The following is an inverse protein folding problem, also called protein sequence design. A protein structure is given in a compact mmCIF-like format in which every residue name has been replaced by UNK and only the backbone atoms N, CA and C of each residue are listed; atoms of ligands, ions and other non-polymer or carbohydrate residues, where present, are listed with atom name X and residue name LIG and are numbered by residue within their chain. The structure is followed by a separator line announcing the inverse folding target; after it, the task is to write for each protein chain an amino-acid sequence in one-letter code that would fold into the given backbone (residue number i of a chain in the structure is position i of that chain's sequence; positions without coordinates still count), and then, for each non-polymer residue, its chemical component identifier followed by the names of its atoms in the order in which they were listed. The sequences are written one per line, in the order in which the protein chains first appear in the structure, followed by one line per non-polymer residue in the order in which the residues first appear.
data_IF_845090308831
#
_entry.id   IF_845090308831
#
_cell.length_a   1.000
_cell.length_b   1.000
_cell.length_c   1.000
_cell.angle_alpha   90.00
_cell.angle_beta   90.00
_cell.angle_gamma   90.00
#
_symmetry.space_group_name_H-M   'P 1'
#
loop_
_entity.id
_entity.type
_entity.pdbx_description
1 polymer ?
#
# COMPACT_ATOMS: atom_id res chain seq x y z
N UNK A 1 31.09 -10.94 69.59
CA UNK A 1 29.98 -11.25 68.00
C UNK A 1 29.76 -9.17 68.33
N UNK A 2 30.28 -9.00 67.43
CA UNK A 2 29.77 -7.23 66.93
C UNK A 2 29.79 -6.81 65.33
N UNK A 3 28.90 -7.43 64.64
CA UNK A 3 28.46 -6.95 63.68
C UNK A 3 28.27 -6.14 62.87
N UNK A 4 29.44 -5.39 62.34
CA UNK A 4 29.25 -3.84 61.79
C UNK A 4 28.98 -3.98 60.08
N UNK A 5 27.82 -3.17 60.18
CA UNK A 5 27.02 -2.98 59.32
C UNK A 5 27.85 -2.02 58.29
N UNK A 6 28.27 -2.12 57.15
CA UNK A 6 27.91 -1.26 56.68
C UNK A 6 27.99 -1.51 54.70
N UNK A 7 27.52 -1.91 54.56
CA UNK A 7 26.97 -2.44 52.76
C UNK A 7 25.44 -1.93 52.41
N UNK A 8 24.51 -0.91 52.93
CA UNK A 8 23.29 -0.73 52.82
C UNK A 8 23.49 0.59 52.11
N UNK A 9 24.73 1.20 51.85
CA UNK A 9 24.43 2.81 51.61
C UNK A 9 24.87 3.05 50.30
N UNK A 10 25.44 2.20 49.63
CA UNK A 10 26.06 2.26 48.52
C UNK A 10 25.56 1.83 47.29
N UNK A 11 24.13 1.54 47.44
CA UNK A 11 23.17 0.81 46.41
C UNK A 11 22.22 1.38 45.94
N UNK A 12 22.38 3.09 46.39
CA UNK A 12 21.02 3.81 46.61
C UNK A 12 21.44 4.79 45.38
N UNK A 13 22.78 5.34 44.81
CA UNK A 13 22.90 6.39 43.87
C UNK A 13 22.99 5.56 42.74
N UNK A 14 22.98 4.68 42.66
CA UNK A 14 23.37 4.02 40.57
C UNK A 14 21.47 3.46 40.52
N UNK A 15 20.58 4.18 40.89
CA UNK A 15 19.21 4.04 40.37
C UNK A 15 18.26 5.10 39.81
N UNK A 16 18.96 6.37 40.02
CA UNK A 16 18.87 7.55 39.69
C UNK A 16 18.59 8.08 38.63
N UNK A 17 19.82 7.30 37.35
CA UNK A 17 19.70 7.66 35.69
C UNK A 17 18.97 7.08 35.32
N UNK A 18 18.06 6.04 34.83
CA UNK A 18 17.46 5.63 33.51
C UNK A 18 16.22 5.89 33.86
N UNK A 19 15.66 7.32 33.94
CA UNK A 19 14.08 7.64 33.72
C UNK A 19 14.11 9.20 33.36
N UNK A 20 15.52 9.50 32.56
CA UNK A 20 15.63 10.54 31.87
C UNK A 20 15.57 10.40 30.21
N UNK A 21 15.52 8.99 29.95
CA UNK A 21 15.76 8.71 28.63
C UNK A 21 14.40 8.35 27.95
N UNK A 22 14.10 9.07 27.16
CA UNK A 22 12.33 8.88 25.94
C UNK A 22 12.18 10.33 26.29
N UNK A 23 12.72 11.66 25.67
CA UNK A 23 12.10 12.52 25.29
C UNK A 23 12.08 11.85 23.81
N UNK A 24 11.11 11.94 22.82
CA UNK A 24 10.29 11.14 21.92
C UNK A 24 10.56 12.24 20.40
N UNK A 25 11.40 11.45 19.70
CA UNK A 25 11.90 12.03 18.76
C UNK A 25 11.53 13.57 18.10
N UNK A 26 11.46 14.45 18.77
CA UNK A 26 11.65 15.91 17.77
C UNK A 26 12.46 15.59 16.97
N UNK A 27 12.64 15.20 15.98
CA UNK A 27 12.98 15.77 14.43
C UNK A 27 11.78 16.10 13.96
N UNK A 28 11.24 16.96 13.68
CA UNK A 28 11.08 18.11 12.73
C UNK A 28 11.64 18.41 12.26
N UNK A 29 12.77 17.01 11.82
CA UNK A 29 13.71 17.43 10.45
C UNK A 29 12.95 18.15 9.05
N UNK A 30 13.06 19.45 8.60
CA UNK A 30 12.57 19.40 7.17
C UNK A 30 12.43 18.54 6.02
N UNK A 31 11.42 18.02 5.93
CA UNK A 31 11.47 16.86 4.78
C UNK A 31 10.65 17.29 3.64
N UNK A 32 10.35 16.48 2.87
CA UNK A 32 9.16 16.51 1.43
C UNK A 32 9.41 14.83 0.87
N UNK A 33 8.16 14.75 1.50
CA UNK A 33 7.46 13.43 0.73
C UNK A 33 6.59 13.55 -0.98
N UNK A 34 6.75 12.81 -1.77
CA UNK A 34 5.74 13.02 -2.66
C UNK A 34 5.09 11.76 -2.79
N UNK A 35 3.89 11.75 -3.15
CA UNK A 35 2.79 10.74 -3.22
C UNK A 35 1.70 10.38 -4.80
N UNK A 36 2.21 9.31 -5.18
CA UNK A 36 3.23 8.44 -4.75
C UNK A 36 4.42 8.99 -5.54
N UNK A 37 5.66 8.09 -5.38
CA UNK A 37 7.19 8.60 -5.87
C UNK A 37 7.35 8.14 -6.82
N UNK A 38 6.50 7.16 -7.63
CA UNK A 38 6.70 6.29 -9.06
C UNK A 38 5.31 6.92 -9.69
N UNK A 39 5.45 7.50 -10.80
CA UNK A 39 4.41 8.18 -12.08
C UNK A 39 4.20 7.92 -13.43
N UNK A 40 3.51 7.72 -13.88
CA UNK A 40 3.94 7.67 -15.14
C UNK A 40 3.88 9.38 -15.78
N UNK A 41 4.28 9.75 -17.08
CA UNK A 41 4.27 10.99 -17.45
C UNK A 41 2.93 11.40 -17.75
N UNK A 42 2.17 12.55 -17.30
CA UNK A 42 0.93 13.09 -17.64
C UNK A 42 -0.30 12.78 -16.11
N UNK A 43 0.44 12.18 -15.71
CA UNK A 43 -0.39 12.27 -14.22
C UNK A 43 -0.15 13.20 -13.09
N UNK A 44 -0.57 13.07 -11.89
CA UNK A 44 -0.73 13.84 -10.59
C UNK A 44 0.34 13.33 -9.57
N UNK A 45 0.95 14.40 -8.98
CA UNK A 45 1.61 13.63 -7.79
C UNK A 45 1.04 14.35 -6.95
N UNK A 46 0.86 14.47 -5.68
CA UNK A 46 0.89 15.34 -4.45
C UNK A 46 2.44 15.54 -3.48
N UNK A 47 2.59 16.81 -3.73
CA UNK A 47 3.38 16.87 -2.62
C UNK A 47 3.05 17.32 -1.30
N UNK A 48 3.67 17.04 -0.05
CA UNK A 48 3.81 16.62 1.21
C UNK A 48 4.87 17.11 2.04
N UNK A 49 4.94 18.53 2.66
CA UNK A 49 6.84 19.31 2.86
C UNK A 49 6.17 19.74 4.48
N UNK A 50 7.29 19.34 5.46
CA UNK A 50 7.17 20.05 6.63
C UNK A 50 8.85 20.59 6.90
N UNK A 51 8.43 22.37 7.04
CA UNK A 51 9.23 23.07 7.40
C UNK A 51 9.54 23.14 8.83
N UNK A 52 10.07 23.94 9.63
CA UNK A 52 10.17 24.09 10.76
C UNK A 52 8.89 25.17 11.41
N UNK A 53 8.31 25.92 10.65
CA UNK A 53 7.45 26.92 10.26
C UNK A 53 6.27 26.92 9.51
N UNK A 54 5.73 25.86 9.57
CA UNK A 54 4.58 24.80 8.87
C UNK A 54 3.13 26.37 8.65
N UNK A 55 2.76 27.28 9.34
CA UNK A 55 2.47 28.65 8.72
C UNK A 55 2.22 28.96 7.63
N UNK A 56 3.79 28.99 7.02
CA UNK A 56 4.57 29.83 6.03
C UNK A 56 4.23 28.82 4.91
N UNK A 57 4.08 29.55 3.33
CA UNK A 57 4.22 29.06 2.39
C UNK A 57 5.64 28.46 2.23
N UNK A 58 5.71 27.44 1.64
CA UNK A 58 7.07 27.15 1.10
C UNK A 58 7.04 26.85 -0.29
N UNK A 59 8.78 26.78 -1.12
CA UNK A 59 8.48 26.81 -2.51
C UNK A 59 9.54 25.37 -2.68
N UNK A 60 8.55 24.21 -3.72
CA UNK A 60 9.39 23.31 -4.26
C UNK A 60 9.28 23.70 -5.53
N UNK A 61 10.69 23.19 -6.22
CA UNK A 61 11.23 23.53 -7.32
C UNK A 61 11.59 21.82 -7.96
N UNK A 62 11.40 21.66 -9.34
CA UNK A 62 11.72 20.72 -10.03
C UNK A 62 12.19 20.68 -11.78
N UNK A 63 13.13 20.11 -12.04
CA UNK A 63 12.73 20.51 -13.80
C UNK A 63 11.88 20.27 -14.46
N UNK A 64 10.81 19.44 -13.70
CA UNK A 64 9.70 18.70 -14.41
C UNK A 64 8.59 19.64 -14.35
N UNK A 65 8.37 20.37 -13.36
CA UNK A 65 7.16 21.95 -13.35
C UNK A 65 7.33 22.68 -12.64
N UNK A 66 8.58 23.07 -12.45
CA UNK A 66 9.33 24.46 -12.53
C UNK A 66 9.29 24.51 -10.69
N UNK A 67 9.21 25.52 -10.29
CA UNK A 67 8.99 26.40 -9.07
C UNK A 67 7.41 26.02 -8.81
N UNK A 68 6.76 25.67 -7.26
CA UNK A 68 5.54 25.54 -7.27
C UNK A 68 5.31 26.02 -5.67
N UNK A 69 4.66 26.84 -5.19
CA UNK A 69 4.43 26.87 -4.06
C UNK A 69 3.33 26.22 -3.38
N UNK A 70 4.05 25.58 -1.75
CA UNK A 70 3.41 24.15 -0.84
C UNK A 70 2.43 25.23 0.02
N UNK A 71 0.98 25.24 0.36
CA UNK A 71 0.51 25.88 0.98
C UNK A 71 0.00 25.31 2.62
N UNK A 72 0.35 26.10 3.52
CA UNK A 72 -0.55 24.95 5.32
C UNK A 72 -1.98 24.52 4.26
N UNK A 73 -1.86 23.31 5.03
CA UNK A 73 -2.60 22.24 5.23
C UNK A 73 -2.74 21.34 6.37
N UNK A 74 -3.74 21.29 7.47
CA UNK A 74 -4.26 20.28 8.60
C UNK A 74 -2.34 20.37 9.27
N UNK A 75 -1.78 21.45 9.50
CA UNK A 75 -0.21 21.70 10.02
C UNK A 75 0.82 21.01 9.18
N UNK A 76 0.40 20.74 7.75
CA UNK A 76 1.68 20.98 7.20
C UNK A 76 1.67 21.62 6.00
N UNK A 77 2.71 21.49 4.89
CA UNK A 77 2.55 22.25 3.37
C UNK A 77 2.34 21.02 2.46
N UNK A 78 1.37 21.58 1.75
CA UNK A 78 0.91 20.47 0.46
C UNK A 78 0.63 21.44 -0.59
N UNK A 79 0.92 20.49 -1.78
CA UNK A 79 0.21 21.22 -2.97
C UNK A 79 0.31 19.96 -3.89
N UNK A 80 -0.26 19.87 -5.12
CA UNK A 80 -0.32 18.77 -6.04
C UNK A 80 0.37 19.55 -7.22
N UNK A 81 0.85 18.82 -8.40
CA UNK A 81 1.57 19.08 -9.50
C UNK A 81 1.51 17.92 -10.02
N UNK A 82 1.38 18.25 -11.89
CA UNK A 82 0.98 17.65 -12.29
C UNK A 82 2.14 16.95 -13.75
N UNK A 83 2.68 15.85 -13.79
CA UNK A 83 4.44 15.63 -14.77
C UNK A 83 3.54 15.97 -16.23
N UNK A 84 4.72 16.84 -16.53
CA UNK A 84 3.89 16.76 -18.28
C UNK A 84 4.11 15.58 -18.90
N UNK A 85 3.19 15.66 -20.27
CA UNK A 85 2.97 14.14 -20.54
C UNK A 85 4.06 14.04 -21.76
N UNK A 86 4.83 14.86 -21.87
CA UNK A 86 6.03 14.60 -23.00
C UNK A 86 7.52 14.58 -22.10
N UNK A 87 7.12 13.96 -20.57
CA UNK A 87 8.50 13.87 -19.97
C UNK A 87 8.79 12.52 -20.08
N UNK A 88 10.62 12.85 -20.61
CA UNK A 88 10.67 10.85 -20.57
C UNK A 88 11.04 10.30 -19.20
N UNK A 89 10.96 8.84 -19.24
CA UNK A 89 10.80 8.16 -18.23
C UNK A 89 12.35 8.66 -17.70
N UNK A 90 12.39 8.52 -16.15
CA UNK A 90 13.71 8.65 -15.48
C UNK A 90 13.30 9.09 -14.40
N UNK A 91 14.65 9.65 -13.38
CA UNK A 91 14.64 9.81 -12.17
C UNK A 91 14.60 11.43 -11.99
N UNK A 92 14.06 11.91 -11.17
CA UNK A 92 14.18 13.99 -11.30
C UNK A 92 14.07 13.60 -9.97
N UNK A 93 15.03 15.09 -9.83
CA UNK A 93 15.09 15.63 -8.20
C UNK A 93 14.06 16.56 -7.72
N UNK A 94 13.37 16.39 -6.74
CA UNK A 94 12.56 17.72 -6.08
C UNK A 94 12.91 18.27 -5.25
N UNK A 95 13.27 19.70 -5.60
CA UNK A 95 13.97 20.54 -4.28
C UNK A 95 12.65 21.38 -3.63
N UNK A 96 12.81 21.08 -2.07
CA UNK A 96 12.14 22.19 -1.16
C UNK A 96 12.90 23.14 -0.70
N UNK A 97 12.47 24.18 -0.70
CA UNK A 97 13.31 25.43 -0.03
C UNK A 97 11.95 25.95 0.61
N UNK A 98 12.16 26.16 2.31
CA UNK A 98 11.80 26.47 3.08
C UNK A 98 12.24 27.92 3.41
N UNK A 99 11.25 28.82 4.12
CA UNK A 99 11.47 30.14 4.17
C UNK A 99 12.39 30.69 4.82
N UNK A 100 12.88 29.72 6.04
CA UNK A 100 14.00 29.96 7.09
C UNK A 100 15.27 29.52 6.38
N UNK A 101 15.68 29.30 5.59
CA UNK A 101 16.68 28.70 4.34
C UNK A 101 16.75 27.47 4.55
N UNK A 102 16.22 26.47 4.83
CA UNK A 102 16.18 25.34 4.84
C UNK A 102 15.93 24.13 3.85
N UNK A 103 16.25 22.97 3.38
CA UNK A 103 16.25 22.57 2.48
C UNK A 103 15.98 21.22 2.63
N UNK A 104 14.73 20.25 1.91
CA UNK A 104 14.84 18.77 1.65
C UNK A 104 15.00 18.59 0.40
N UNK A 105 15.06 17.47 -0.51
CA UNK A 105 15.26 16.85 -1.36
C UNK A 105 14.79 15.64 -1.27
N UNK A 106 13.35 15.71 -2.41
CA UNK A 106 12.80 13.99 -2.78
C UNK A 106 13.27 13.62 -4.58
N UNK A 107 13.46 12.06 -4.62
CA UNK A 107 13.60 11.50 -6.01
C UNK A 107 11.96 11.21 -6.35
N UNK A 108 11.75 11.86 -7.64
CA UNK A 108 10.89 11.11 -8.44
C UNK A 108 10.35 10.49 -9.75
N UNK A 109 10.35 9.09 -9.70
CA UNK A 109 10.48 8.04 -10.42
C UNK A 109 9.81 8.51 -11.88
N UNK A 110 10.30 8.70 -12.83
CA UNK A 110 8.86 8.78 -13.78
C UNK A 110 9.09 7.73 -14.73
N UNK A 111 7.56 6.57 -15.37
CA UNK A 111 7.75 5.87 -15.65
C UNK A 111 7.15 6.02 -17.08
N UNK A 112 7.51 4.92 -17.84
CA UNK A 112 7.08 4.96 -19.07
C UNK A 112 5.41 4.50 -19.05
N UNK A 113 4.85 5.65 -19.69
CA UNK A 113 2.81 4.99 -19.31
C UNK A 113 2.58 3.89 -20.28
N UNK A 114 3.21 2.60 -19.90
CA UNK A 114 2.87 1.19 -20.35
C UNK A 114 1.09 0.49 -19.82
N UNK A 115 0.39 0.68 -20.73
CA UNK A 115 -0.94 0.06 -20.58
C UNK A 115 -0.48 -1.47 -19.93
N UNK A 116 -0.93 -1.73 -18.42
CA UNK A 116 -1.16 -2.89 -18.00
C UNK A 116 -1.69 -3.94 -19.35
N UNK A 117 -0.59 -5.03 -19.63
CA UNK A 117 -1.35 -6.50 -19.81
C UNK A 117 -2.14 -6.73 -19.51
N UNK A 118 -3.14 -7.05 -20.04
CA UNK A 118 -4.23 -7.81 -18.82
C UNK A 118 -3.70 -9.43 -18.47
N UNK A 119 -3.72 -9.42 -16.78
CA UNK A 119 -3.03 -10.12 -16.51
C UNK A 119 -3.85 -11.89 -16.72
N UNK A 120 -3.23 -12.93 -16.64
CA UNK A 120 -3.44 -14.10 -16.98
C UNK A 120 -4.28 -14.29 -16.46
N UNK A 121 -5.57 -14.88 -17.44
CA UNK A 121 -7.04 -15.36 -16.98
C UNK A 121 -7.21 -16.40 -16.17
N UNK A 122 -5.86 -16.58 -15.15
CA UNK A 122 -5.98 -17.47 -13.93
C UNK A 122 -7.85 -17.57 -13.02
N UNK A 123 -8.48 -17.11 -13.15
CA UNK A 123 -10.19 -17.03 -12.41
C UNK A 123 -9.92 -18.86 -13.21
N UNK A 124 -10.03 -19.74 -12.06
CA UNK A 124 -10.41 -20.68 -11.96
C UNK A 124 -11.87 -21.34 -11.91
N UNK A 125 -12.03 -21.15 -13.48
CA UNK A 125 -13.86 -21.57 -13.67
C UNK A 125 -13.86 -23.09 -13.56
N UNK A 126 -14.02 -23.65 -12.70
CA UNK A 126 -13.76 -25.45 -12.54
C UNK A 126 -15.49 -25.60 -13.40
N UNK A 127 -15.98 -24.75 -13.42
CA UNK A 127 -17.34 -24.38 -14.03
C UNK A 127 -17.57 -24.06 -15.26
N UNK A 128 -16.90 -23.94 -16.14
CA UNK A 128 -17.14 -23.24 -17.52
C UNK A 128 -17.94 -24.78 -17.88
N UNK A 129 -18.21 -24.65 -19.16
CA UNK A 129 -18.83 -25.97 -19.31
C UNK A 129 -18.41 -26.41 -20.64
N UNK A 130 -17.36 -27.55 -20.59
CA UNK A 130 -15.97 -27.74 -21.21
C UNK A 130 -17.20 -29.50 -22.25
N UNK A 131 -16.36 -29.24 -23.33
CA UNK A 131 -16.53 -30.05 -24.21
C UNK A 131 -17.49 -31.43 -23.86
N UNK A 132 -16.82 -32.06 -22.39
CA UNK A 132 -18.01 -32.94 -22.28
C UNK A 132 -19.25 -32.89 -20.95
N UNK A 133 -19.36 -31.47 -21.17
CA UNK A 133 -20.87 -31.10 -19.78
C UNK A 133 -21.97 -31.95 -20.68
N UNK A 134 -22.18 -31.78 -22.76
CA UNK A 134 -23.67 -32.84 -22.64
C UNK A 134 -23.56 -33.95 -22.38
N UNK A 135 -21.99 -34.76 -22.20
CA UNK A 135 -22.11 -35.84 -22.10
C UNK A 135 -22.12 -36.56 -20.48
N UNK A 136 -21.79 -35.61 -19.72
CA UNK A 136 -21.78 -36.00 -18.44
C UNK A 136 -23.68 -36.04 -18.23
N UNK A 137 -23.86 -34.69 -18.53
CA UNK A 137 -25.99 -34.62 -18.25
C UNK A 137 -26.15 -35.80 -18.96
N UNK A 138 -26.07 -36.64 -20.29
CA UNK A 138 -27.19 -37.50 -20.66
C UNK A 138 -26.44 -38.82 -20.55
N UNK A 139 -25.38 -39.13 -19.40
CA UNK A 139 -24.96 -40.33 -19.02
C UNK A 139 -26.06 -40.12 -17.50
N UNK A 140 -25.58 -39.08 -16.45
CA UNK A 140 -26.39 -39.11 -15.47
C UNK A 140 -28.00 -39.60 -15.70
N UNK A 141 -28.65 -38.56 -16.98
CA UNK A 141 -30.24 -38.79 -17.02
C UNK A 141 -30.09 -40.57 -17.47
N UNK A 142 -29.65 -41.17 -18.29
CA UNK A 142 -29.24 -42.33 -18.77
C UNK A 142 -29.82 -43.52 -17.35
N UNK A 143 -28.94 -43.36 -16.50
CA UNK A 143 -28.71 -43.82 -15.04
C UNK A 143 -30.16 -44.09 -14.35
N UNK A 144 -30.49 -42.59 -14.24
CA UNK A 144 -31.39 -42.21 -13.35
C UNK A 144 -32.45 -43.40 -14.33
N UNK A 145 -32.81 -42.94 -15.62
CA UNK A 145 -34.21 -43.74 -16.60
C UNK A 145 -33.92 -45.23 -16.45
N UNK A 146 -32.77 -45.87 -16.28
CA UNK A 146 -32.64 -47.86 -16.15
C UNK A 146 -33.22 -48.03 -14.79
N UNK A 147 -33.03 -47.05 -13.41
CA UNK A 147 -32.99 -47.25 -12.66
C UNK A 147 -34.47 -47.19 -11.86
N UNK A 148 -35.12 -46.33 -12.44
CA UNK A 148 -36.99 -45.91 -12.77
C UNK A 148 -37.75 -46.96 -13.93
N UNK A 149 -37.02 -47.38 -14.89
CA UNK A 149 -37.35 -48.58 -15.32
C UNK A 149 -37.42 -50.21 -14.55
N UNK A 150 -36.41 -50.37 -13.87
CA UNK A 150 -36.04 -51.51 -13.01
C UNK A 150 -37.32 -51.52 -11.80
N UNK A 151 -37.22 -50.23 -11.26
CA UNK A 151 -38.77 -49.62 -10.10
C UNK A 151 -39.65 -49.84 -10.51
N UNK A 152 -39.98 -50.28 -12.09
CA UNK A 152 -41.16 -50.06 -12.40
C UNK A 152 -41.62 -51.45 -12.53
N UNK A 153 -40.61 -52.50 -13.38
CA UNK A 153 -40.54 -53.66 -13.61
C UNK A 153 -41.04 -54.49 -12.41
N UNK A 154 -40.17 -54.07 -11.82
CA UNK A 154 -39.87 -54.79 -10.10
C UNK A 154 -41.59 -54.52 -9.40
N UNK A 155 -42.06 -53.62 -9.46
CA UNK A 155 -43.27 -53.20 -8.57
C UNK A 155 -44.44 -54.01 -9.42
N UNK A 156 -44.40 -54.20 -11.02
CA UNK A 156 -45.11 -54.51 -12.27
C UNK A 156 -45.03 -56.24 -11.47
N UNK A 157 -43.97 -56.53 -11.33
CA UNK A 157 -43.88 -58.21 -11.21
C UNK A 157 -44.43 -58.81 -9.84
N UNK A 158 -44.36 -57.81 -8.80
CA UNK A 158 -44.84 -57.95 -7.21
C UNK A 158 -46.40 -58.10 -7.11
N UNK A 159 -47.23 -56.96 -8.33
CA UNK A 159 -48.98 -57.37 -8.80
C UNK A 159 -49.36 -57.98 -9.62
N UNK A 160 -48.32 -59.44 -10.54
CA UNK A 160 -49.27 -60.48 -10.69
C UNK A 160 -48.39 -61.47 -10.41
N UNK A 161 -47.65 -61.83 -9.28
CA UNK A 161 -47.20 -62.82 -8.63
C UNK A 161 -47.89 -62.79 -7.22
#
# INVERSE_FOLDING_TARGET
MRLSVPAALAALFMGVFVLFDASAARAASVYLEINPSTVPAGDEVGLRASCDDNLKAATVSSALFGAVTVTPQYGLLTATVRVPSATRAGDYKVDLRCPDGKTASATLHVVAKVEPARGPATGGGGMAPGRNAPVLIASGLAVIGAGVALWVVTLRRRRFG
#
